data_IF_330162571561
#
_entry.id   IF_330162571561
#
_cell.length_a   1.000
_cell.length_b   1.000
_cell.length_c   1.000
_cell.angle_alpha   90.00
_cell.angle_beta   90.00
_cell.angle_gamma   90.00
#
_symmetry.space_group_name_H-M   'P 1'
#
loop_
_entity.id
_entity.type
_entity.pdbx_description
1 polymer ?
#
# COMPACT_ATOMS: atom_id res chain seq x y z
N UNK A 1 47.38 -55.54 -29.14
CA UNK A 1 46.49 -54.13 -29.77
C UNK A 1 45.06 -54.11 -28.91
N UNK A 2 44.52 -53.32 -28.02
CA UNK A 2 43.27 -52.72 -27.78
C UNK A 2 42.85 -52.03 -28.43
N UNK A 3 41.57 -52.01 -29.06
CA UNK A 3 40.50 -51.00 -29.48
C UNK A 3 39.31 -51.02 -28.59
N UNK A 4 39.35 -50.18 -28.12
CA UNK A 4 38.40 -49.59 -27.66
C UNK A 4 36.86 -49.13 -28.19
N UNK A 5 35.86 -50.02 -28.09
CA UNK A 5 34.26 -50.15 -28.39
C UNK A 5 33.97 -48.36 -27.66
N UNK A 6 33.80 -47.32 -28.90
CA UNK A 6 33.30 -46.02 -28.10
C UNK A 6 31.77 -46.82 -28.40
N UNK A 7 30.75 -46.48 -27.33
CA UNK A 7 29.46 -46.63 -27.30
C UNK A 7 28.61 -45.15 -27.83
N UNK A 8 28.55 -45.16 -29.28
CA UNK A 8 27.62 -44.42 -29.83
C UNK A 8 26.67 -44.00 -29.30
N UNK A 9 26.51 -42.67 -27.80
CA UNK A 9 25.13 -42.24 -27.33
C UNK A 9 24.52 -42.20 -28.53
N UNK A 10 23.23 -42.89 -28.65
CA UNK A 10 22.42 -42.08 -29.57
C UNK A 10 21.46 -41.36 -28.52
N UNK A 11 21.21 -40.40 -28.66
CA UNK A 11 20.47 -39.38 -28.17
C UNK A 11 18.64 -39.74 -28.83
N UNK A 12 18.30 -39.55 -27.40
CA UNK A 12 17.21 -40.48 -27.00
C UNK A 12 16.27 -39.36 -27.81
N UNK A 13 15.15 -40.18 -28.61
CA UNK A 13 14.32 -39.68 -30.02
C UNK A 13 13.29 -39.29 -29.20
N UNK A 14 12.68 -37.92 -29.80
CA UNK A 14 11.62 -37.30 -28.98
C UNK A 14 10.25 -38.32 -28.89
N UNK A 15 10.12 -39.39 -29.80
CA UNK A 15 8.84 -39.77 -30.03
C UNK A 15 8.98 -41.45 -28.39
N UNK A 16 10.37 -41.47 -28.34
CA UNK A 16 10.67 -42.68 -27.07
C UNK A 16 9.87 -41.44 -25.57
N UNK A 17 10.47 -40.48 -25.52
CA UNK A 17 9.79 -39.51 -24.23
C UNK A 17 8.54 -39.30 -24.33
N UNK A 18 7.76 -38.96 -25.13
CA UNK A 18 6.20 -38.88 -25.48
C UNK A 18 5.81 -40.60 -24.87
N UNK A 19 6.10 -41.61 -25.61
CA UNK A 19 6.19 -43.02 -25.26
C UNK A 19 5.95 -43.18 -23.89
N UNK A 20 7.25 -43.19 -22.93
CA UNK A 20 7.32 -42.92 -21.87
C UNK A 20 6.77 -42.39 -20.72
N UNK A 21 6.30 -40.91 -20.76
CA UNK A 21 5.13 -40.19 -20.40
C UNK A 21 3.78 -40.89 -20.77
N UNK A 22 3.39 -41.36 -21.91
CA UNK A 22 1.89 -42.46 -21.93
C UNK A 22 2.21 -43.51 -21.35
N UNK A 23 3.37 -44.31 -20.61
CA UNK A 23 2.89 -45.52 -20.23
C UNK A 23 2.85 -45.46 -18.77
N UNK A 24 3.32 -43.48 -18.37
CA UNK A 24 3.47 -43.33 -16.50
C UNK A 24 2.43 -42.56 -16.69
N UNK A 25 1.52 -42.17 -17.07
CA UNK A 25 0.09 -41.06 -17.34
C UNK A 25 -0.47 -40.91 -16.20
N UNK A 26 -0.50 -41.35 -15.31
CA UNK A 26 -0.70 -41.69 -13.58
C UNK A 26 -0.23 -40.79 -12.88
N UNK A 27 2.02 -40.95 -13.07
CA UNK A 27 2.22 -39.74 -12.27
C UNK A 27 2.42 -38.57 -12.77
N UNK A 28 2.04 -38.11 -13.94
CA UNK A 28 2.16 -37.30 -15.03
C UNK A 28 0.95 -36.17 -13.97
N UNK A 29 -0.22 -37.25 -14.61
CA UNK A 29 -1.68 -36.67 -13.94
C UNK A 29 -1.38 -36.01 -12.29
N UNK A 30 -0.81 -36.98 -11.17
CA UNK A 30 -0.52 -36.69 -9.80
C UNK A 30 0.43 -35.32 -10.16
N UNK A 31 1.07 -35.17 -10.53
CA UNK A 31 2.66 -34.03 -10.61
C UNK A 31 1.50 -32.92 -10.86
N UNK A 32 0.84 -33.07 -12.38
CA UNK A 32 -0.20 -31.92 -12.26
C UNK A 32 -0.83 -31.61 -11.23
N UNK A 33 -1.88 -31.90 -11.23
CA UNK A 33 -3.15 -31.87 -9.84
C UNK A 33 -2.03 -31.77 -8.82
N UNK A 34 -0.95 -32.26 -8.88
CA UNK A 34 -0.54 -31.53 -6.97
C UNK A 34 0.30 -30.02 -7.74
N UNK A 35 0.64 -29.69 -8.41
CA UNK A 35 1.08 -28.30 -9.13
C UNK A 35 0.27 -27.31 -8.81
N UNK A 36 -1.38 -27.98 -9.51
CA UNK A 36 -2.03 -27.04 -10.02
C UNK A 36 -3.07 -26.92 -8.87
N UNK A 37 -2.74 -27.56 -7.49
CA UNK A 37 -3.33 -27.78 -6.10
C UNK A 37 -2.49 -26.47 -5.33
N UNK A 38 -1.32 -26.44 -5.25
CA UNK A 38 -0.32 -25.36 -5.17
C UNK A 38 -0.42 -24.53 -5.40
N UNK A 39 -0.65 -24.51 -6.78
CA UNK A 39 -0.59 -22.93 -7.46
C UNK A 39 -1.77 -22.43 -6.81
N UNK A 40 -2.98 -23.17 -6.99
CA UNK A 40 -4.56 -22.61 -6.70
C UNK A 40 -4.10 -22.29 -5.04
N UNK A 41 -4.09 -22.52 -4.18
CA UNK A 41 -3.79 -22.37 -2.80
C UNK A 41 -3.04 -21.25 -2.85
N UNK A 42 -1.81 -20.77 -3.33
CA UNK A 42 -0.78 -20.05 -3.61
C UNK A 42 -1.64 -18.51 -3.83
N UNK A 43 -2.42 -18.64 -4.86
CA UNK A 43 -3.26 -17.76 -5.61
C UNK A 43 -4.36 -16.82 -4.94
N UNK A 44 -4.81 -18.21 -3.71
CA UNK A 44 -5.75 -17.51 -2.63
C UNK A 44 -5.66 -16.67 -1.43
N UNK A 45 -4.50 -17.33 -0.96
CA UNK A 45 -3.60 -16.82 -0.30
C UNK A 45 -2.49 -15.47 -0.20
N UNK A 46 -2.41 -15.32 -1.64
CA UNK A 46 -1.87 -13.76 -1.93
C UNK A 46 -2.35 -12.55 -1.75
N UNK A 47 -1.99 -11.30 -1.40
CA UNK A 47 -2.60 -10.18 -1.20
C UNK A 47 -2.46 -9.13 -2.59
N UNK A 48 -3.29 -9.18 -3.05
CA UNK A 48 -3.11 -8.38 -4.68
C UNK A 48 -2.31 -7.05 -4.24
N UNK A 49 -1.30 -6.85 -5.30
CA UNK A 49 -0.50 -5.44 -4.88
C UNK A 49 -0.58 -4.52 -6.18
N UNK A 50 -1.38 -3.12 -5.94
CA UNK A 50 -2.18 -2.31 -6.49
C UNK A 50 -0.93 -1.31 -6.83
N UNK A 51 -0.79 -1.49 -8.15
CA UNK A 51 0.30 0.10 -8.34
C UNK A 51 -0.57 1.30 -8.64
N UNK A 52 -0.57 2.07 -8.52
CA UNK A 52 -1.36 3.97 -9.13
C UNK A 52 -0.08 4.77 -9.48
N UNK A 53 0.14 5.06 -10.90
CA UNK A 53 0.53 6.04 -11.12
C UNK A 53 0.33 7.46 -11.87
N UNK A 54 0.80 9.10 -11.62
CA UNK A 54 -0.04 9.65 -12.02
C UNK A 54 1.53 10.75 -12.78
N UNK A 55 0.59 11.03 -13.72
CA UNK A 55 1.60 12.06 -14.54
C UNK A 55 1.15 13.70 -13.98
N UNK A 56 2.33 14.30 -13.63
CA UNK A 56 1.69 15.66 -14.11
C UNK A 56 2.61 16.48 -14.89
N UNK A 57 2.19 17.27 -15.71
CA UNK A 57 2.61 18.43 -16.49
C UNK A 57 2.74 20.12 -16.03
N UNK A 58 3.89 20.74 -15.91
CA UNK A 58 4.10 21.78 -15.90
C UNK A 58 4.11 22.62 -16.45
N UNK A 59 2.99 23.37 -16.99
CA UNK A 59 3.52 24.62 -18.23
C UNK A 59 3.99 26.12 -17.21
N UNK A 60 5.08 26.55 -17.86
CA UNK A 60 5.40 27.79 -17.42
C UNK A 60 4.79 29.00 -18.30
N UNK A 61 3.93 29.75 -17.71
CA UNK A 61 3.22 30.75 -18.34
C UNK A 61 4.31 31.69 -17.93
N UNK A 62 5.59 31.76 -18.89
CA UNK A 62 6.54 33.05 -19.15
C UNK A 62 5.92 34.44 -20.01
N UNK A 63 4.72 34.72 -19.30
CA UNK A 63 4.23 35.92 -19.85
C UNK A 63 5.54 37.18 -19.17
N UNK A 64 5.66 37.72 -20.70
CA UNK A 64 6.92 38.91 -19.71
C UNK A 64 6.35 40.11 -19.53
N UNK A 65 5.44 40.26 -18.27
CA UNK A 65 5.18 41.29 -17.46
C UNK A 65 6.16 41.93 -16.99
N UNK A 66 6.88 42.94 -17.40
CA UNK A 66 7.93 43.87 -17.02
C UNK A 66 8.27 44.66 -18.08
N UNK A 67 7.66 45.95 -18.51
CA UNK A 67 8.14 46.56 -19.55
C UNK A 67 9.69 46.54 -19.89
N UNK A 68 10.43 46.43 -19.07
CA UNK A 68 12.25 46.23 -18.88
C UNK A 68 12.65 45.19 -19.96
N UNK A 69 11.27 44.06 -20.44
CA UNK A 69 11.92 43.02 -20.98
C UNK A 69 12.15 43.26 -22.35
N UNK A 70 11.49 44.46 -23.17
CA UNK A 70 11.86 44.82 -24.19
C UNK A 70 13.04 45.01 -24.64
N UNK A 71 13.66 45.80 -24.05
CA UNK A 71 15.64 46.06 -24.06
C UNK A 71 16.04 44.87 -23.80
N UNK A 72 15.73 44.07 -23.07
CA UNK A 72 16.95 42.58 -22.90
C UNK A 72 16.23 41.48 -24.06
N UNK A 73 14.98 41.70 -24.83
CA UNK A 73 14.78 40.52 -25.72
C UNK A 73 15.69 40.82 -26.98
N UNK A 74 16.44 41.98 -27.00
CA UNK A 74 17.15 41.97 -28.42
C UNK A 74 18.23 41.24 -27.84
N UNK A 75 18.82 41.26 -26.54
CA UNK A 75 19.89 40.67 -26.58
C UNK A 75 19.92 39.13 -26.12
N UNK A 76 18.92 38.63 -26.00
CA UNK A 76 18.56 37.54 -25.78
C UNK A 76 18.61 36.47 -27.18
N UNK A 77 18.37 37.02 -28.49
CA UNK A 77 18.59 37.09 -29.37
C UNK A 77 19.92 36.27 -29.94
N UNK A 78 21.03 36.30 -29.30
CA UNK A 78 22.50 35.43 -29.24
C UNK A 78 22.78 34.13 -28.25
N UNK A 79 21.55 34.06 -27.26
CA UNK A 79 21.73 32.73 -26.21
C UNK A 79 20.52 32.58 -25.75
N UNK A 80 19.61 31.94 -26.07
CA UNK A 80 18.32 30.95 -26.34
C UNK A 80 18.24 29.91 -25.50
N UNK A 81 18.76 29.94 -23.92
CA UNK A 81 18.45 28.21 -24.00
C UNK A 81 18.94 28.42 -22.22
N UNK A 82 18.44 29.45 -21.29
CA UNK A 82 19.31 29.70 -20.37
C UNK A 82 17.95 29.78 -19.09
N UNK A 83 16.55 30.01 -19.49
CA UNK A 83 15.62 31.05 -18.53
C UNK A 83 14.59 30.14 -17.82
N UNK A 84 14.37 28.64 -18.56
CA UNK A 84 12.99 28.41 -18.22
C UNK A 84 13.42 26.87 -17.41
N UNK A 85 14.50 26.36 -16.66
CA UNK A 85 15.24 25.02 -16.44
C UNK A 85 14.96 25.12 -14.83
N UNK A 86 14.71 26.17 -14.16
CA UNK A 86 15.26 26.24 -13.20
C UNK A 86 13.96 26.91 -12.02
N UNK A 87 13.00 27.10 -12.68
CA UNK A 87 11.42 27.44 -11.63
C UNK A 87 10.93 25.89 -11.74
N UNK A 88 11.46 24.97 -13.03
CA UNK A 88 10.33 23.54 -13.08
C UNK A 88 10.68 22.76 -12.05
N UNK A 89 12.52 23.27 -11.88
CA UNK A 89 13.08 21.98 -10.54
C UNK A 89 12.77 22.52 -9.08
N UNK A 90 12.82 23.93 -8.82
CA UNK A 90 12.42 24.44 -7.58
C UNK A 90 11.21 24.30 -6.95
N UNK A 91 9.86 23.76 -7.97
CA UNK A 91 8.48 23.54 -7.62
C UNK A 91 8.67 21.74 -7.50
N UNK A 92 9.27 21.23 -8.32
CA UNK A 92 9.40 19.92 -8.17
C UNK A 92 9.87 19.00 -6.88
N UNK A 93 11.10 19.90 -6.61
CA UNK A 93 11.77 19.89 -5.05
C UNK A 93 11.13 20.69 -4.08
N UNK A 94 10.25 21.77 -4.10
CA UNK A 94 9.09 21.85 -2.86
C UNK A 94 7.75 21.06 -2.87
N UNK A 95 7.43 20.55 -4.20
CA UNK A 95 6.26 19.28 -3.66
C UNK A 95 7.00 17.79 -3.16
N UNK A 96 8.32 17.38 -3.32
CA UNK A 96 8.78 16.46 -2.60
C UNK A 96 9.45 16.61 -1.58
N UNK A 97 9.61 17.58 -0.82
CA UNK A 97 9.39 18.50 0.49
C UNK A 97 8.71 17.22 1.56
N UNK A 98 9.64 16.76 2.48
CA UNK A 98 9.20 16.07 3.68
C UNK A 98 8.21 16.29 4.33
N UNK A 99 8.09 17.90 4.58
CA UNK A 99 7.08 18.83 5.10
C UNK A 99 5.71 18.85 4.43
N UNK A 100 5.97 18.79 3.26
CA UNK A 100 4.73 18.81 2.09
C UNK A 100 3.98 17.17 2.51
N UNK A 101 5.01 16.32 2.09
CA UNK A 101 4.62 15.17 2.05
C UNK A 101 3.77 14.30 3.62
N UNK A 102 4.51 14.99 4.86
CA UNK A 102 3.93 14.98 6.13
C UNK A 102 2.39 15.20 6.19
N UNK A 103 2.23 16.89 5.70
CA UNK A 103 1.08 17.43 5.54
C UNK A 103 -0.59 16.40 4.98
N UNK A 104 0.28 15.90 3.25
CA UNK A 104 -0.58 15.02 2.79
C UNK A 104 -0.38 14.30 3.72
N UNK A 105 0.18 13.29 4.16
CA UNK A 105 -0.42 11.94 4.98
C UNK A 105 -1.03 12.47 6.20
N UNK A 106 -1.03 13.51 6.88
CA UNK A 106 -2.04 13.95 7.99
C UNK A 106 -3.62 13.89 7.51
N UNK A 107 -3.53 14.74 6.42
CA UNK A 107 -5.02 15.31 5.67
C UNK A 107 -5.66 13.74 5.03
N UNK A 108 -4.87 12.96 4.64
CA UNK A 108 -5.32 12.05 4.05
C UNK A 108 -6.01 10.54 4.65
N UNK A 109 -5.04 11.17 6.14
CA UNK A 109 -4.95 9.76 7.00
C UNK A 109 -4.03 8.37 6.66
N UNK A 110 -3.25 8.51 5.52
CA UNK A 110 -2.37 7.79 4.85
C UNK A 110 -1.64 6.68 5.74
N UNK A 111 -0.85 7.43 7.49
CA UNK A 111 -0.77 6.33 8.42
C UNK A 111 -1.89 5.34 9.09
N UNK A 112 -3.37 5.56 8.72
CA UNK A 112 -4.01 4.55 9.30
C UNK A 112 -4.06 3.04 8.34
N UNK A 113 -4.33 1.96 8.97
CA UNK A 113 -4.44 1.36 8.09
C UNK A 113 -5.59 0.48 8.86
N UNK A 114 -6.49 -0.32 8.02
CA UNK A 114 -7.36 -0.78 8.23
C UNK A 114 -7.59 -2.46 7.67
N UNK A 115 -7.84 -3.38 9.21
CA UNK A 115 -7.66 -4.71 8.38
C UNK A 115 -8.84 -5.80 9.31
N UNK A 116 -9.24 -6.45 8.17
CA UNK A 116 -10.12 -7.48 9.02
C UNK A 116 -9.67 -8.97 8.44
N UNK A 117 -9.78 -10.29 9.43
CA UNK A 117 -9.28 -11.32 9.23
C UNK A 117 -10.73 -12.43 9.07
N UNK A 118 -11.72 -12.36 8.07
CA UNK A 118 -13.02 -13.66 8.18
C UNK A 118 -12.17 -14.90 8.11
N UNK A 119 -11.10 -15.16 7.48
CA UNK A 119 -10.57 -16.65 7.84
C UNK A 119 -9.28 -17.03 7.51
N UNK A 120 -8.45 -17.06 6.31
CA UNK A 120 -6.86 -17.39 6.36
C UNK A 120 -6.32 -16.29 6.04
N UNK A 121 -6.91 -15.30 5.42
CA UNK A 121 -6.47 -14.51 4.82
C UNK A 121 -6.46 -12.65 5.69
N UNK A 122 -5.48 -12.16 5.89
CA UNK A 122 -5.77 -11.03 6.06
C UNK A 122 -6.13 -9.88 4.63
N UNK A 123 -7.41 -9.05 5.11
CA UNK A 123 -7.99 -8.43 3.53
C UNK A 123 -8.02 -6.62 4.21
N UNK A 124 -7.26 -5.83 3.54
CA UNK A 124 -7.48 -4.58 4.29
C UNK A 124 -8.26 -3.92 3.40
N UNK A 125 -9.20 -3.10 4.46
CA UNK A 125 -10.33 -2.29 4.36
C UNK A 125 -9.50 -0.99 4.22
N UNK A 126 -10.57 -0.22 2.92
CA UNK A 126 -10.25 1.17 2.36
C UNK A 126 -11.11 1.20 1.63
N UNK A 127 -11.76 2.69 1.71
CA UNK A 127 -12.61 3.16 0.50
C UNK A 127 -13.78 2.47 0.88
N UNK A 128 -15.16 2.10 -0.16
CA UNK A 128 -16.35 2.25 0.24
C UNK A 128 -16.17 0.16 0.69
N UNK A 129 -15.15 0.00 1.20
CA UNK A 129 -15.42 -1.69 2.12
C UNK A 129 -14.98 -1.06 3.53
N UNK A 130 -14.59 0.03 3.98
CA UNK A 130 -14.37 0.55 5.54
C UNK A 130 -15.67 1.04 5.95
N UNK A 131 -16.28 0.50 6.93
CA UNK A 131 -17.15 0.62 7.70
C UNK A 131 -17.39 2.07 8.72
N UNK A 132 -16.28 1.54 9.13
CA UNK A 132 -15.92 2.59 10.59
C UNK A 132 -14.24 3.26 10.12
N UNK A 133 -14.59 4.80 10.14
CA UNK A 133 -13.28 5.64 10.40
C UNK A 133 -13.26 5.90 11.81
N UNK A 134 -11.63 5.95 11.96
CA UNK A 134 -11.15 6.00 13.60
C UNK A 134 -10.29 7.19 13.34
N UNK A 135 -9.94 8.31 14.08
CA UNK A 135 -9.50 9.30 14.33
C UNK A 135 -8.93 8.97 16.26
N UNK A 136 -7.76 9.48 15.99
CA UNK A 136 -7.20 9.28 17.41
C UNK A 136 -6.74 10.70 17.59
N UNK A 137 -6.78 11.78 18.48
CA UNK A 137 -6.92 12.65 18.57
C UNK A 137 -5.92 12.92 20.38
N UNK A 138 -4.59 13.76 20.38
CA UNK A 138 -3.87 13.56 21.38
C UNK A 138 -2.33 12.82 21.13
N UNK A 139 -2.18 12.20 20.26
CA UNK A 139 -0.89 11.40 19.40
C UNK A 139 -0.02 13.00 18.79
N UNK A 140 1.67 11.98 19.20
CA UNK A 140 2.24 12.81 18.81
C UNK A 140 2.69 12.29 17.33
N UNK A 141 3.42 13.08 16.28
CA UNK A 141 4.09 12.37 14.94
C UNK A 141 4.71 11.32 14.97
N UNK A 142 6.18 10.90 16.45
CA UNK A 142 6.44 9.85 16.55
C UNK A 142 5.58 8.91 17.19
N UNK A 143 4.60 9.03 17.37
CA UNK A 143 3.88 7.60 18.05
C UNK A 143 2.98 7.16 17.07
N UNK A 144 2.92 5.53 17.48
CA UNK A 144 2.30 4.54 16.40
C UNK A 144 1.14 4.15 17.32
N UNK A 145 0.21 3.20 16.89
CA UNK A 145 -1.06 3.10 17.97
C UNK A 145 -1.55 1.74 17.33
N UNK A 146 -2.05 1.06 17.94
CA UNK A 146 -3.04 -0.02 17.21
C UNK A 146 -4.04 -0.77 18.16
N UNK A 147 -5.26 -0.87 18.12
CA UNK A 147 -6.41 -1.37 18.34
C UNK A 147 -7.51 -2.61 17.41
N UNK A 148 -7.91 -3.42 18.81
CA UNK A 148 -8.75 -3.95 17.69
C UNK A 148 -10.33 -2.76 18.15
N UNK A 149 -11.20 -2.99 16.96
CA UNK A 149 -12.53 -2.48 16.94
C UNK A 149 -13.68 -3.74 16.18
N UNK A 150 -14.44 -4.30 17.61
CA UNK A 150 -15.26 -5.43 17.05
C UNK A 150 -16.76 -4.78 16.49
N UNK A 151 -17.13 -4.65 15.70
CA UNK A 151 -18.60 -4.48 15.46
C UNK A 151 -19.63 -5.17 15.74
N UNK A 152 -20.96 -5.55 15.91
CA UNK A 152 -22.00 -6.17 16.53
C UNK A 152 -23.06 -5.66 16.83
N UNK A 153 -24.53 -5.64 15.36
CA UNK A 153 -25.21 -4.97 15.85
C UNK A 153 -25.31 -3.44 16.11
N UNK A 154 -25.02 -2.77 15.89
CA UNK A 154 -25.28 -1.28 15.75
C UNK A 154 -24.23 -0.54 17.54
N UNK A 155 -23.46 -1.99 18.46
CA UNK A 155 -22.57 -1.89 19.58
C UNK A 155 -21.38 -1.76 18.73
N UNK A 156 -20.14 -1.13 19.44
CA UNK A 156 -18.53 -1.11 19.46
C UNK A 156 -17.95 -1.63 20.43
N UNK A 157 -16.92 -2.58 20.66
CA UNK A 157 -16.49 -3.06 21.47
C UNK A 157 -14.54 -2.33 20.82
N UNK A 158 -14.63 -1.47 22.17
CA UNK A 158 -12.67 -1.37 21.48
C UNK A 158 -11.77 -2.11 22.20
N UNK A 159 -10.68 -3.27 21.79
CA UNK A 159 -9.88 -3.46 22.70
C UNK A 159 -8.27 -3.68 21.97
N UNK A 160 -7.70 -4.32 23.27
CA UNK A 160 -5.97 -4.67 22.46
C UNK A 160 -5.18 -3.26 22.15
N UNK A 161 -5.64 -2.12 23.34
CA UNK A 161 -5.24 -1.12 22.56
C UNK A 161 -3.57 -0.53 22.81
N UNK A 162 -2.81 -0.02 21.80
CA UNK A 162 -1.51 -0.03 21.90
C UNK A 162 -0.97 1.18 21.82
N UNK A 163 0.06 1.82 22.39
CA UNK A 163 0.69 3.04 22.26
C UNK A 163 2.20 2.92 21.80
N UNK A 164 2.94 2.29 20.88
CA UNK A 164 4.36 2.60 21.01
C UNK A 164 4.58 1.02 21.37
N UNK A 165 5.37 0.66 22.23
CA UNK A 165 5.51 -0.53 23.15
C UNK A 165 4.69 -0.77 24.41
N UNK A 166 3.80 0.36 24.41
CA UNK A 166 2.91 -0.26 25.66
C UNK A 166 1.38 -0.23 25.22
N UNK A 167 0.99 -1.54 25.97
CA UNK A 167 -0.05 -2.37 25.82
C UNK A 167 -1.23 -1.78 26.77
N UNK A 168 -2.46 -1.59 26.56
CA UNK A 168 -3.38 -1.07 27.78
C UNK A 168 -4.61 -1.97 27.23
N UNK A 169 -4.83 -2.53 28.53
CA UNK A 169 -6.07 -4.04 28.53
C UNK A 169 -6.96 -3.36 28.78
N UNK A 170 -7.73 -2.75 28.28
CA UNK A 170 -9.07 -1.64 28.86
C UNK A 170 -9.46 -1.85 27.89
N UNK A 171 -11.07 -2.51 27.88
CA UNK A 171 -12.04 -2.72 26.76
C UNK A 171 -13.11 -1.40 27.03
N UNK A 172 -13.22 -0.67 26.30
CA UNK A 172 -14.71 0.20 25.57
C UNK A 172 -15.55 -0.35 24.82
N UNK A 173 -16.91 -0.37 25.73
CA UNK A 173 -18.24 -0.67 24.75
C UNK A 173 -19.00 0.24 24.78
N UNK A 174 -19.68 0.75 23.42
CA UNK A 174 -19.92 1.81 23.46
C UNK A 174 -20.87 1.51 22.02
N UNK A 175 -21.22 2.60 21.51
CA UNK A 175 -21.89 2.75 20.10
C UNK A 175 -21.03 3.19 18.84
N UNK A 176 -21.58 3.30 17.52
CA UNK A 176 -21.14 3.97 16.36
C UNK A 176 -21.26 5.74 16.39
N UNK A 177 -20.55 6.44 16.56
CA UNK A 177 -20.10 7.88 15.83
C UNK A 177 -19.88 8.01 17.55
N UNK A 178 -19.70 7.94 17.99
CA UNK A 178 -19.27 8.36 19.56
C UNK A 178 -17.88 8.57 20.11
N UNK A 179 -17.17 9.35 20.75
CA UNK A 179 -16.22 9.25 21.06
C UNK A 179 -15.82 8.67 22.56
N UNK A 180 -14.61 8.29 22.48
CA UNK A 180 -13.94 7.45 23.35
C UNK A 180 -12.66 8.37 24.51
N UNK A 181 -12.60 8.00 25.83
CA UNK A 181 -11.91 8.61 26.07
C UNK A 181 -11.05 7.74 26.58
N UNK A 182 -9.56 7.49 26.27
CA UNK A 182 -8.45 5.80 26.42
C UNK A 182 -6.86 7.10 26.80
N UNK A 183 -6.33 5.97 27.52
CA UNK A 183 -4.74 6.15 27.73
C UNK A 183 -4.16 6.98 26.55
N UNK A 184 -4.60 6.62 25.48
CA UNK A 184 -3.85 6.90 23.92
C UNK A 184 -4.44 7.86 23.40
N UNK A 185 -5.54 8.67 23.93
CA UNK A 185 -6.06 9.61 23.29
C UNK A 185 -7.57 9.51 22.93
N UNK A 186 -8.09 10.39 22.57
CA UNK A 186 -9.34 10.86 22.60
C UNK A 186 -9.74 9.86 21.08
N UNK A 187 -10.52 9.01 20.77
CA UNK A 187 -10.96 7.76 20.15
C UNK A 187 -12.40 8.15 19.66
N UNK A 188 -12.23 9.34 18.08
CA UNK A 188 -13.78 9.16 17.49
C UNK A 188 -13.36 8.15 16.88
N UNK A 189 -15.33 7.55 16.92
CA UNK A 189 -15.34 6.49 15.59
C UNK A 189 -16.44 7.05 14.93
N UNK A 190 -16.56 7.05 13.51
CA UNK A 190 -17.56 7.70 13.18
C UNK A 190 -17.79 6.75 11.92
N UNK A 191 -19.19 6.19 11.49
CA UNK A 191 -19.66 5.28 10.54
C UNK A 191 -19.39 6.40 8.96
N UNK A 192 -19.13 5.22 8.30
CA UNK A 192 -19.06 5.80 6.77
C UNK A 192 -20.14 5.46 5.87
N UNK A 193 -20.23 5.25 4.52
CA UNK A 193 -21.03 4.94 3.68
C UNK A 193 -21.49 3.34 3.42
N UNK A 194 -20.09 2.75 3.98
CA UNK A 194 -20.47 1.20 3.96
C UNK A 194 -20.89 0.66 5.25
N UNK A 195 -21.45 0.99 6.25
CA UNK A 195 -22.05 0.59 7.63
C UNK A 195 -23.20 0.52 7.20
N UNK A 196 -23.73 -0.68 7.14
CA UNK A 196 -24.99 -1.03 7.24
C UNK A 196 -25.34 -1.55 8.87
N UNK A 197 -25.25 -1.17 9.84
CA UNK A 197 -25.24 -1.51 11.21
C UNK A 197 -25.65 -3.11 11.85
N UNK A 198 -25.81 -3.71 10.66
CA UNK A 198 -25.85 -5.15 11.29
C UNK A 198 -24.41 -5.97 11.01
N UNK A 199 -23.68 -5.42 10.49
CA UNK A 199 -21.80 -6.36 10.76
C UNK A 199 -21.54 -6.76 11.56
N UNK A 200 -21.32 -8.30 11.87
CA UNK A 200 -20.63 -8.43 12.80
C UNK A 200 -19.34 -8.91 12.16
N UNK A 201 -18.33 -7.98 12.47
CA UNK A 201 -16.70 -7.77 11.67
C UNK A 201 -16.11 -7.35 12.88
N UNK A 202 -14.97 -7.84 12.84
CA UNK A 202 -13.47 -7.70 13.76
C UNK A 202 -12.59 -6.95 12.60
N UNK A 203 -12.56 -5.46 13.32
CA UNK A 203 -11.38 -4.86 12.33
C UNK A 203 -10.06 -4.03 13.41
N UNK A 204 -9.15 -4.78 12.67
CA UNK A 204 -7.80 -4.53 13.34
C UNK A 204 -6.97 -3.10 12.97
N UNK A 205 -7.53 -1.97 13.46
CA UNK A 205 -7.06 -0.40 12.97
C UNK A 205 -5.04 -0.54 13.94
N UNK A 206 -4.51 0.09 12.42
CA UNK A 206 -3.10 0.35 13.11
C UNK A 206 -2.82 1.89 12.51
N UNK A 207 -2.33 2.42 13.42
CA UNK A 207 -2.15 3.96 13.26
C UNK A 207 -0.51 3.87 13.16
N UNK A 208 0.04 3.96 12.01
CA UNK A 208 1.21 4.11 11.99
C UNK A 208 2.06 5.77 12.27
N UNK A 209 3.46 5.91 13.31
CA UNK A 209 3.74 7.30 12.80
C UNK A 209 3.85 8.16 11.85
N UNK A 210 3.02 9.09 11.78
CA UNK A 210 3.41 10.19 10.06
C UNK A 210 4.79 10.11 9.80
N UNK A 211 5.52 10.33 10.84
CA UNK A 211 7.12 10.82 10.32
C UNK A 211 7.48 9.15 9.40
N UNK A 212 7.30 7.86 10.26
CA UNK A 212 7.79 6.45 9.76
C UNK A 212 7.33 6.92 8.37
N UNK A 213 6.09 7.03 8.33
CA UNK A 213 5.25 6.86 7.08
C UNK A 213 5.37 7.99 5.28
N UNK A 214 6.06 9.13 6.16
CA UNK A 214 7.23 10.29 5.35
C UNK A 214 8.17 9.39 4.92
N UNK A 215 9.01 8.52 5.71
CA UNK A 215 10.06 8.33 4.98
C UNK A 215 9.67 6.71 4.29
N UNK A 216 9.06 6.25 4.52
CA UNK A 216 8.49 4.89 3.69
C UNK A 216 8.13 5.72 1.79
N UNK A 217 7.69 6.71 2.39
CA UNK A 217 7.10 7.23 0.84
C UNK A 217 8.49 7.93 0.21
N UNK A 218 8.98 8.66 1.01
CA UNK A 218 10.47 9.08 -0.15
C UNK A 218 10.88 8.20 -0.11
N UNK A 219 11.18 6.76 0.51
CA UNK A 219 11.90 5.55 -0.41
C UNK A 219 11.37 5.35 -1.54
N UNK A 220 10.53 5.49 -1.79
CA UNK A 220 9.58 5.05 -2.99
C UNK A 220 9.62 6.38 -4.16
N UNK A 221 9.88 7.30 -3.95
CA UNK A 221 9.89 8.84 -4.58
C UNK A 221 11.17 8.88 -5.05
N UNK A 222 12.27 8.20 -4.71
CA UNK A 222 13.95 8.39 -5.22
C UNK A 222 13.91 7.17 -6.62
#
# INVERSE_FOLDING_TARGET
MQDTKYEHSQGITFKEYLNYCKAKHLWFIICTTTCLLLTTGYLILKNPVYERSAQIMIKDDASPSSKLTAGLSMMQGFGGLLGASSNVSNELISMKTPANILEVVKRLNLDYSYSTRPFLRKIPLYGDCLPVNVNISGMKDCDDASMKIELQNGKVKISNLKKNKNKFDTEYNGTVNSVYHSPIGLIAITATKAYNGKEDITINVKKNAPIKTVKDIEEKLD
#
